data_IF_657087681057
#
_entry.id   IF_657087681057
#
_cell.length_a   1.000
_cell.length_b   1.000
_cell.length_c   1.000
_cell.angle_alpha   90.00
_cell.angle_beta   90.00
_cell.angle_gamma   90.00
#
_symmetry.space_group_name_H-M   'P 1'
#
loop_
_entity.id
_entity.type
_entity.pdbx_description
1 polymer ?
#
# COMPACT_ATOMS: atom_id res chain seq x y z
N UNK A 1 4.28 -8.27 -19.27
CA UNK A 1 3.17 -8.15 -18.47
C UNK A 1 2.75 -6.66 -18.63
N UNK A 2 1.27 -6.02 -18.96
CA UNK A 2 0.60 -4.65 -19.38
C UNK A 2 -0.15 -4.90 -17.77
N UNK A 3 0.35 -3.85 -17.35
CA UNK A 3 0.11 -3.05 -16.15
C UNK A 3 -0.59 -2.06 -16.35
N UNK A 4 -2.05 -1.60 -16.49
CA UNK A 4 -3.06 -0.84 -16.88
C UNK A 4 -2.24 0.79 -16.17
N UNK A 5 -2.68 1.58 -17.30
CA UNK A 5 -1.53 3.10 -16.94
C UNK A 5 -2.74 3.89 -15.51
N UNK A 6 -3.63 3.51 -15.67
CA UNK A 6 -4.41 3.83 -14.80
C UNK A 6 -5.74 2.32 -13.67
N UNK A 7 -5.50 2.41 -12.90
CA UNK A 7 -6.27 1.21 -12.33
C UNK A 7 -6.96 1.33 -10.75
N UNK A 8 -8.15 0.94 -10.19
CA UNK A 8 -8.35 0.73 -9.01
C UNK A 8 -7.64 -1.05 -8.55
N UNK A 9 -6.96 -0.88 -7.30
CA UNK A 9 -6.25 -2.58 -7.03
C UNK A 9 -7.46 -3.38 -6.95
N UNK A 10 -6.86 -4.39 -7.11
CA UNK A 10 -8.05 -5.73 -6.91
C UNK A 10 -8.33 -6.01 -5.22
N UNK A 11 -6.94 -5.91 -4.58
CA UNK A 11 -6.29 -5.86 -3.44
C UNK A 11 -5.30 -4.98 -3.03
N UNK A 12 -5.34 -4.44 -1.59
CA UNK A 12 -4.47 -3.57 -1.13
C UNK A 12 -3.79 -4.33 0.03
N UNK A 13 -2.36 -4.56 -0.22
CA UNK A 13 -1.67 -5.36 0.71
C UNK A 13 -0.96 -4.25 1.42
N UNK A 14 -0.97 -3.82 2.89
CA UNK A 14 -0.18 -3.13 3.66
C UNK A 14 0.33 -4.02 4.07
N UNK A 15 2.25 -3.72 3.70
CA UNK A 15 3.54 -4.23 4.26
C UNK A 15 4.19 -3.79 5.45
N UNK A 16 4.25 -3.98 6.09
CA UNK A 16 4.75 -3.51 7.58
C UNK A 16 6.70 -3.63 7.62
N UNK A 17 7.11 -3.08 6.33
CA UNK A 17 8.25 -3.07 6.49
C UNK A 17 9.10 -2.29 5.02
N UNK A 18 10.19 -2.42 4.65
CA UNK A 18 10.75 -1.63 3.18
C UNK A 18 11.44 -3.05 2.15
N UNK A 19 11.73 -2.24 1.20
CA UNK A 19 11.61 -3.34 0.00
C UNK A 19 13.78 -3.57 0.39
N UNK A 20 14.14 -4.55 0.99
CA UNK A 20 15.46 -4.50 1.24
C UNK A 20 16.35 -5.69 0.47
N UNK A 21 15.20 -7.02 0.29
CA UNK A 21 15.94 -8.13 -0.80
C UNK A 21 14.64 -8.58 -1.61
N UNK A 22 15.21 -9.91 -1.79
CA UNK A 22 14.55 -11.06 -2.89
C UNK A 22 13.54 -12.06 -2.06
N UNK A 23 13.91 -12.07 -0.53
CA UNK A 23 13.26 -12.69 0.41
C UNK A 23 11.73 -12.12 0.51
N UNK A 24 11.23 -10.97 0.31
CA UNK A 24 10.56 -10.11 0.84
C UNK A 24 9.72 -10.30 -0.54
N UNK A 25 9.69 -10.40 -1.71
CA UNK A 25 9.50 -10.60 -2.69
C UNK A 25 8.74 -11.74 -3.27
N UNK A 26 9.29 -13.23 -2.40
CA UNK A 26 8.89 -14.22 -1.88
C UNK A 26 8.08 -14.25 -1.06
N UNK A 27 8.21 -13.39 -0.13
CA UNK A 27 6.52 -13.45 0.94
C UNK A 27 5.38 -12.72 0.11
N UNK A 28 5.54 -11.75 -0.26
CA UNK A 28 4.63 -11.43 -0.88
C UNK A 28 3.64 -12.06 -1.87
N UNK A 29 4.76 -12.56 -2.69
CA UNK A 29 4.28 -13.46 -3.81
C UNK A 29 3.64 -15.33 -3.32
N UNK A 30 3.57 -15.06 -2.21
CA UNK A 30 3.52 -16.52 -1.58
C UNK A 30 2.06 -16.30 -0.87
N UNK A 31 1.17 -15.52 -0.80
CA UNK A 31 0.11 -14.69 -1.24
C UNK A 31 -0.99 -15.62 -2.20
N UNK A 32 -0.16 -16.00 -3.07
CA UNK A 32 -0.51 -17.03 -4.49
C UNK A 32 -1.34 -16.88 -5.36
N UNK A 33 -1.27 -15.28 -5.51
CA UNK A 33 -1.12 -14.31 -6.97
C UNK A 33 -1.22 -13.08 -7.23
N UNK A 34 -0.35 -12.53 -7.45
CA UNK A 34 -0.31 -10.94 -7.45
C UNK A 34 -0.99 -11.05 -9.05
N UNK A 35 -2.62 -11.49 -8.79
CA UNK A 35 -2.92 -10.74 -10.19
C UNK A 35 -2.54 -9.24 -10.14
N UNK A 36 -2.74 -9.30 -11.90
CA UNK A 36 -2.02 -7.96 -12.43
C UNK A 36 -2.91 -6.64 -11.68
N UNK A 37 -3.46 -6.21 -10.64
CA UNK A 37 -3.92 -5.41 -10.32
C UNK A 37 -3.94 -4.91 -8.47
N UNK A 38 -2.96 -6.19 -8.38
CA UNK A 38 -2.58 -5.76 -6.52
C UNK A 38 -2.11 -4.56 -6.69
N UNK A 39 -2.31 -4.02 -5.69
CA UNK A 39 -1.80 -2.62 -4.67
C UNK A 39 -1.06 -2.99 -3.65
N UNK A 40 0.22 -2.82 -3.59
CA UNK A 40 1.04 -2.81 -2.20
C UNK A 40 1.54 -1.68 -1.80
N UNK A 41 1.84 -1.73 -0.30
CA UNK A 41 2.14 -0.60 0.75
C UNK A 41 2.95 -0.39 1.43
N UNK A 42 4.49 -0.33 1.64
CA UNK A 42 5.14 -0.38 2.23
C UNK A 42 5.46 0.72 3.49
N UNK A 43 5.90 0.23 4.53
CA UNK A 43 5.68 1.05 5.62
C UNK A 43 6.81 2.44 5.31
N UNK A 44 7.93 1.83 4.86
CA UNK A 44 8.83 2.64 4.51
C UNK A 44 8.68 4.08 3.66
N UNK A 45 7.50 4.13 2.95
CA UNK A 45 6.87 5.12 2.41
C UNK A 45 6.01 6.10 2.52
N UNK A 46 5.66 5.74 3.74
CA UNK A 46 4.41 6.26 4.18
C UNK A 46 4.98 7.05 5.84
N UNK A 47 4.10 8.21 5.85
CA UNK A 47 4.57 8.52 7.35
C UNK A 47 3.57 8.45 8.56
N UNK A 48 3.76 8.30 9.93
CA UNK A 48 3.17 8.03 10.99
C UNK A 48 1.55 8.11 10.49
N UNK A 49 1.06 9.81 10.46
CA UNK A 49 -0.29 9.75 9.82
C UNK A 49 -0.78 8.63 8.59
N UNK A 50 -0.22 8.17 7.85
CA UNK A 50 -0.41 8.02 6.83
C UNK A 50 -0.38 6.19 6.76
N UNK A 51 0.18 6.11 7.98
CA UNK A 51 0.17 4.24 8.12
C UNK A 51 -1.54 4.09 9.19
N UNK A 52 -1.58 4.61 9.60
CA UNK A 52 -3.43 4.49 9.87
C UNK A 52 -3.88 4.46 9.17
N UNK A 53 -3.68 5.51 7.96
CA UNK A 53 -4.95 5.45 7.09
C UNK A 53 -4.74 4.45 5.77
N UNK A 54 -2.85 3.33 6.20
CA UNK A 54 -3.06 2.62 5.05
C UNK A 54 -4.15 1.23 5.82
N UNK A 55 -3.41 1.04 6.99
CA UNK A 55 -4.74 0.05 8.14
C UNK A 55 -5.99 0.21 7.56
N UNK A 56 -6.71 1.46 8.15
CA UNK A 56 -8.37 1.60 7.16
C UNK A 56 -8.75 1.12 5.90
N UNK A 57 -7.38 0.95 4.87
CA UNK A 57 -7.91 0.54 3.29
C UNK A 57 -7.33 -1.04 2.81
N UNK A 58 -6.75 -1.67 3.38
CA UNK A 58 -5.63 -2.70 3.24
C UNK A 58 -6.79 -3.86 3.43
N UNK A 59 -6.57 -4.92 2.72
CA UNK A 59 -7.77 -5.77 2.33
C UNK A 59 -6.23 -7.16 3.18
N UNK A 60 -5.53 -6.85 3.15
CA UNK A 60 -4.36 -7.89 3.96
C UNK A 60 -3.30 -7.17 4.23
N UNK A 61 -2.79 -7.63 5.54
CA UNK A 61 -1.97 -6.83 6.49
C UNK A 61 -0.84 -7.95 6.39
N UNK A 62 0.01 -7.57 6.11
CA UNK A 62 1.24 -8.25 6.16
C UNK A 62 2.40 -8.13 6.97
N UNK A 63 2.90 -8.38 8.76
CA UNK A 63 3.39 -7.53 8.73
C UNK A 63 4.90 -8.44 9.48
N UNK A 64 6.10 -7.92 9.13
CA UNK A 64 7.09 -8.32 9.66
C UNK A 64 7.68 -8.01 10.97
N UNK A 65 7.95 -8.66 11.84
CA UNK A 65 8.56 -8.51 13.36
C UNK A 65 9.55 -7.49 12.92
N UNK A 66 9.83 -6.76 13.19
CA UNK A 66 10.96 -6.06 13.48
C UNK A 66 10.69 -5.72 15.40
N UNK A 67 11.20 -6.06 15.83
CA UNK A 67 11.65 -6.23 17.37
C UNK A 67 11.15 -4.82 18.06
N UNK A 68 10.47 -4.36 18.52
CA UNK A 68 10.59 -2.98 19.34
C UNK A 68 10.95 -2.58 20.91
N UNK A 69 11.34 -3.45 21.04
CA UNK A 69 11.77 -3.79 22.64
C UNK A 69 12.07 -5.15 23.10
N UNK A 70 12.92 -5.37 23.64
CA UNK A 70 14.06 -6.49 24.63
C UNK A 70 13.45 -6.82 25.85
N UNK A 71 11.93 -6.62 26.09
CA UNK A 71 11.54 -6.65 27.62
C UNK A 71 10.00 -7.21 27.17
N UNK A 72 9.85 -7.39 26.34
CA UNK A 72 7.70 -7.70 25.94
C UNK A 72 8.03 -9.23 25.64
N UNK A 73 7.08 -9.40 26.38
CA UNK A 73 6.87 -11.35 26.68
C UNK A 73 5.98 -11.72 24.76
N UNK A 74 4.80 -10.57 25.06
CA UNK A 74 3.84 -10.73 23.73
C UNK A 74 3.94 -10.08 22.55
N UNK A 75 3.82 -10.54 21.51
CA UNK A 75 3.97 -9.93 19.88
C UNK A 75 2.01 -8.77 20.36
N UNK A 76 2.34 -7.54 20.08
CA UNK A 76 0.98 -7.08 19.90
C UNK A 76 1.24 -6.56 18.66
N UNK A 77 -0.06 -6.28 17.99
CA UNK A 77 -0.59 -6.22 16.90
C UNK A 77 -1.82 -5.05 16.93
N UNK A 78 -1.48 -3.76 16.90
CA UNK A 78 -3.01 -2.91 16.84
C UNK A 78 -3.32 -2.70 15.10
N UNK A 79 -4.17 -2.63 14.46
CA UNK A 79 -5.17 -2.89 13.07
C UNK A 79 -5.91 -2.02 13.18
N UNK A 80 -6.44 -1.03 12.63
CA UNK A 80 -7.66 -0.40 12.40
C UNK A 80 -8.52 -0.80 11.24
N UNK A 81 -9.54 -1.48 11.70
CA UNK A 81 -10.19 -2.07 10.48
C UNK A 81 -11.51 -1.05 10.37
N UNK A 82 -11.71 -0.72 9.06
CA UNK A 82 -12.33 0.40 8.55
C UNK A 82 -13.97 -0.38 8.22
N UNK A 83 -14.35 -2.00 7.95
CA UNK A 83 -15.75 -2.42 8.06
C UNK A 83 -16.09 -3.09 8.46
N UNK A 84 -16.70 -3.91 9.42
CA UNK A 84 -16.77 -4.96 9.91
C UNK A 84 -17.04 -6.24 8.90
N UNK A 85 -15.76 -7.18 8.93
CA UNK A 85 -15.32 -8.17 7.79
C UNK A 85 -15.13 -9.41 8.66
N UNK A 86 -14.84 -10.72 7.95
CA UNK A 86 -14.61 -11.28 8.42
C UNK A 86 -12.87 -11.75 7.80
N UNK A 87 -11.72 -11.67 8.64
CA UNK A 87 -10.53 -11.21 9.21
C UNK A 87 -9.94 -12.85 9.11
N UNK A 88 -9.19 -13.99 8.05
CA UNK A 88 -8.32 -15.41 8.13
C UNK A 88 -6.92 -14.38 8.91
N UNK A 89 -6.81 -15.24 10.10
CA UNK A 89 -5.37 -15.04 10.28
C UNK A 89 -4.15 -15.80 9.94
N UNK A 90 -3.31 -16.01 9.61
CA UNK A 90 -2.06 -16.84 8.93
C UNK A 90 -0.87 -16.54 9.72
N UNK A 91 -0.16 -17.11 9.99
CA UNK A 91 1.30 -17.00 10.34
C UNK A 91 2.11 -17.78 9.52
N UNK A 92 3.34 -17.12 9.88
CA UNK A 92 4.62 -18.03 8.75
C UNK A 92 5.90 -17.96 10.19
N UNK A 93 6.38 -18.82 10.46
CA UNK A 93 7.98 -18.79 11.23
C UNK A 93 8.88 -18.89 10.24
N UNK A 94 9.54 -17.65 10.35
CA UNK A 94 11.21 -17.61 9.69
C UNK A 94 12.46 -18.63 11.06
N UNK A 95 12.40 -19.23 12.15
CA UNK A 95 12.59 -19.48 13.29
C UNK A 95 11.92 -21.00 13.41
N UNK A 96 11.92 -21.91 13.01
CA UNK A 96 11.39 -23.68 13.53
C UNK A 96 10.95 -23.28 15.02
N UNK A 97 9.81 -23.35 15.50
CA UNK A 97 9.39 -23.65 16.73
C UNK A 97 10.04 -25.21 17.45
N UNK A 98 10.29 -25.86 16.65
CA UNK A 98 10.39 -27.09 17.02
C UNK A 98 12.34 -26.60 17.55
N UNK A 99 13.06 -25.44 17.38
CA UNK A 99 14.15 -25.41 18.13
C UNK A 99 13.85 -24.57 19.15
N UNK A 100 12.65 -24.30 19.62
CA UNK A 100 12.76 -22.89 21.00
C UNK A 100 11.19 -24.05 21.93
N UNK A 101 10.75 -25.27 21.54
CA UNK A 101 10.13 -25.98 22.58
C UNK A 101 8.54 -25.65 23.13
N UNK A 102 8.43 -25.46 21.40
CA UNK A 102 6.99 -24.20 21.36
C UNK A 102 5.84 -25.48 21.10
N UNK A 103 4.80 -25.49 21.68
CA UNK A 103 3.83 -26.27 21.41
C UNK A 103 2.55 -25.79 21.55
N UNK A 104 2.39 -24.32 22.07
CA UNK A 104 1.34 -23.87 21.83
C UNK A 104 1.19 -22.15 21.57
N UNK A 105 0.01 -21.46 20.63
CA UNK A 105 -0.29 -20.50 20.67
C UNK A 105 -1.39 -20.21 21.58
N UNK A 106 -1.15 -18.79 22.27
CA UNK A 106 -2.01 -18.36 22.91
C UNK A 106 -2.37 -16.73 21.74
N UNK A 107 -3.64 -16.92 21.60
CA UNK A 107 -3.96 -15.67 20.48
C UNK A 107 -5.20 -14.86 21.25
N UNK A 108 -5.03 -13.51 21.67
CA UNK A 108 -5.80 -12.68 22.66
C UNK A 108 -6.27 -11.29 21.11
N UNK A 109 -7.43 -11.36 21.45
CA UNK A 109 -8.40 -10.29 20.54
C UNK A 109 -8.90 -10.01 21.58
N UNK A 110 -8.69 -8.71 21.47
CA UNK A 110 -9.64 -7.57 22.67
C UNK A 110 -10.31 -8.11 23.67
N UNK A 111 -9.34 -8.82 24.51
CA UNK A 111 -9.34 -9.47 25.62
C UNK A 111 -10.17 -10.72 25.42
N UNK A 112 -10.36 -11.39 24.12
CA UNK A 112 -10.90 -12.70 24.16
C UNK A 112 -9.64 -13.49 23.78
N UNK A 113 -8.93 -14.93 24.64
CA UNK A 113 -7.77 -15.33 23.97
C UNK A 113 -8.31 -17.11 23.81
N UNK A 114 -7.59 -17.46 22.38
CA UNK A 114 -7.94 -18.65 22.09
C UNK A 114 -6.58 -19.19 22.14
N UNK A 115 -6.56 -20.76 22.38
CA UNK A 115 -5.33 -21.36 22.53
C UNK A 115 -5.43 -22.45 20.86
N UNK A 116 -4.32 -22.47 20.35
CA UNK A 116 -3.81 -22.61 19.17
C UNK A 116 -2.73 -24.13 19.79
N UNK A 117 -2.99 -25.19 18.79
CA UNK A 117 -1.97 -26.65 19.78
C UNK A 117 -1.45 -26.66 18.10
N UNK A 118 0.50 -26.56 17.54
CA UNK A 118 1.20 -26.86 16.96
C UNK A 118 1.22 -27.72 16.38
N UNK A 119 1.00 -28.43 15.56
CA UNK A 119 1.05 -30.15 14.86
C UNK A 119 1.40 -29.68 14.08
N UNK A 120 2.90 -30.54 13.60
CA UNK A 120 3.68 -30.53 12.24
C UNK A 120 3.57 -29.72 11.43
N UNK A 121 4.09 -28.25 11.93
CA UNK A 121 4.13 -27.03 11.32
C UNK A 121 5.47 -27.44 9.98
N UNK A 122 5.79 -27.13 9.00
CA UNK A 122 5.87 -27.51 7.73
C UNK A 122 6.71 -25.82 7.72
N UNK A 123 8.40 -25.55 7.80
CA UNK A 123 8.85 -24.61 7.98
C UNK A 123 8.69 -23.72 6.35
N UNK A 124 8.20 -22.81 6.66
CA UNK A 124 8.03 -21.59 5.11
C UNK A 124 6.75 -21.29 4.54
N UNK A 125 5.98 -22.30 4.90
CA UNK A 125 4.46 -21.90 4.79
C UNK A 125 3.43 -21.40 5.52
N UNK A 126 2.49 -20.50 4.88
CA UNK A 126 1.80 -19.82 5.71
C UNK A 126 0.35 -21.03 6.31
N UNK A 127 0.31 -20.71 8.17
CA UNK A 127 -0.58 -21.34 8.45
C UNK A 127 -1.76 -20.77 9.16
N UNK A 128 -2.72 -21.11 8.78
CA UNK A 128 -4.30 -20.58 8.65
C UNK A 128 -4.05 -20.53 10.54
N UNK A 129 -4.23 -19.72 11.44
CA UNK A 129 -4.62 -19.75 13.19
C UNK A 129 -6.26 -19.98 13.06
N UNK A 130 -7.18 -18.73 12.64
CA UNK A 130 -8.27 -18.44 12.77
C UNK A 130 -9.07 -17.42 12.13
N UNK A 131 -10.79 -17.62 11.96
CA UNK A 131 -11.12 -16.52 11.47
C UNK A 131 -11.82 -15.65 12.21
N UNK A 132 -11.45 -14.63 12.59
CA UNK A 132 -11.76 -13.48 13.19
C UNK A 132 -13.01 -12.52 12.81
N UNK A 133 -14.11 -12.29 13.34
CA UNK A 133 -14.62 -10.93 12.87
C UNK A 133 -14.32 -10.18 13.72
N UNK A 134 -13.87 -9.46 12.77
CA UNK A 134 -13.17 -7.76 13.48
C UNK A 134 -14.79 -6.76 13.24
N UNK A 135 -15.26 -6.08 14.17
CA UNK A 135 -15.74 -4.49 13.73
C UNK A 135 -15.03 -3.91 13.49
N UNK A 136 -15.67 -2.80 12.87
CA UNK A 136 -14.98 -1.18 12.73
C UNK A 136 -14.45 -0.77 13.84
N UNK A 137 -12.91 -0.32 13.76
CA UNK A 137 -12.27 0.17 14.38
C UNK A 137 -11.16 -0.29 15.08
N UNK A 138 -10.42 0.11 16.19
CA UNK A 138 -9.21 -0.10 16.57
C UNK A 138 -9.11 -2.18 17.21
N UNK A 139 -8.37 -2.47 16.94
CA UNK A 139 -8.57 -3.81 17.56
C UNK A 139 -6.90 -4.81 17.53
N UNK A 140 -7.05 -5.03 18.80
CA UNK A 140 -5.38 -5.42 19.50
C UNK A 140 -5.45 -6.90 19.27
N UNK A 141 -4.61 -7.28 18.95
CA UNK A 141 -4.06 -8.68 18.58
C UNK A 141 -2.89 -9.21 19.52
N UNK A 142 -3.07 -10.00 20.20
CA UNK A 142 -1.48 -10.15 21.60
C UNK A 142 -1.35 -11.35 21.39
N UNK A 143 -0.01 -11.94 20.81
CA UNK A 143 0.47 -13.29 20.11
C UNK A 143 1.47 -13.94 21.93
N UNK A 144 0.97 -14.77 22.10
CA UNK A 144 2.04 -15.50 23.70
C UNK A 144 2.39 -16.99 22.93
N UNK A 145 3.68 -17.67 23.52
CA UNK A 145 3.99 -18.88 23.35
C UNK A 145 4.14 -19.25 24.40
N UNK A 146 3.89 -21.06 24.47
CA UNK A 146 3.77 -21.59 25.68
C UNK A 146 4.78 -23.20 25.26
N UNK A 147 5.19 -24.06 25.85
CA UNK A 147 5.37 -25.07 25.85
C UNK A 147 4.61 -26.32 26.21
N UNK A 148 4.61 -27.51 26.01
CA UNK A 148 3.89 -28.48 26.47
C UNK A 148 3.56 -28.46 27.81
N UNK A 149 4.31 -28.48 28.83
CA UNK A 149 4.29 -27.90 30.30
C UNK A 149 3.25 -26.74 31.08
N UNK A 150 3.22 -26.05 29.73
CA UNK A 150 1.98 -24.78 30.29
C UNK A 150 3.32 -23.37 30.46
N UNK A 151 4.90 -23.61 30.24
CA UNK A 151 5.63 -22.39 30.55
C UNK A 151 5.70 -21.49 29.35
N UNK A 152 5.66 -20.17 29.72
CA UNK A 152 5.87 -19.19 28.62
C UNK A 152 6.70 -18.96 28.16
N UNK A 153 7.54 -19.01 27.11
CA UNK A 153 8.45 -19.08 26.61
C UNK A 153 8.61 -17.29 25.65
N UNK A 154 10.13 -17.44 25.54
CA UNK A 154 9.95 -15.87 25.02
C UNK A 154 9.49 -15.82 23.59
N UNK A 155 9.48 -14.73 23.10
CA UNK A 155 8.81 -13.49 21.54
C UNK A 155 9.79 -14.44 20.70
N UNK A 156 9.43 -15.20 19.70
CA UNK A 156 9.81 -15.66 18.28
C UNK A 156 9.71 -14.95 17.61
N UNK A 157 10.30 -14.65 16.25
CA UNK A 157 9.87 -14.29 15.35
C UNK A 157 9.18 -14.93 14.41
N UNK A 158 7.63 -14.19 14.05
CA UNK A 158 7.23 -14.70 13.34
C UNK A 158 6.86 -13.48 12.21
N UNK A 159 6.41 -13.88 11.17
CA UNK A 159 5.43 -13.28 9.98
C UNK A 159 3.75 -13.30 10.47
N UNK A 160 2.80 -12.64 10.18
CA UNK A 160 1.87 -12.38 10.77
C UNK A 160 1.05 -11.80 9.31
N UNK A 161 0.22 -12.84 9.26
CA UNK A 161 -0.86 -12.04 7.89
C UNK A 161 -2.53 -11.87 8.50
N UNK A 162 -2.88 -10.92 8.12
CA UNK A 162 -4.18 -10.90 8.22
C UNK A 162 -4.93 -10.57 6.80
N UNK A 163 -5.73 -11.33 6.45
CA UNK A 163 -6.64 -11.23 5.16
C UNK A 163 -7.86 -11.20 5.17
N UNK A 164 -8.42 -9.85 4.77
CA UNK A 164 -9.85 -10.01 4.70
C UNK A 164 -10.72 -11.44 3.84
N UNK A 165 -11.68 -12.60 4.44
CA UNK A 165 -12.15 -13.26 3.75
C UNK A 165 -12.85 -12.98 2.45
N UNK A 166 -13.40 -11.32 2.28
CA UNK A 166 -14.23 -10.82 1.30
C UNK A 166 -13.14 -10.25 0.23
N UNK A 167 -12.98 -11.07 -0.85
CA UNK A 167 -12.29 -10.06 -1.78
C UNK A 167 -12.78 -9.23 -2.91
N UNK A 168 -14.64 -9.07 -2.15
CA UNK A 168 -15.82 -8.70 -3.16
C UNK A 168 -16.47 -7.11 -2.63
N UNK A 169 -15.21 -6.11 -1.64
CA UNK A 169 -15.51 -5.22 -2.01
C UNK A 169 -16.26 -4.27 -3.43
N UNK A 170 -17.41 -4.09 -3.73
CA UNK A 170 -17.69 -3.39 -5.34
C UNK A 170 -17.09 -2.30 -5.08
N UNK A 171 -16.25 -2.83 -6.34
CA UNK A 171 -15.38 -1.32 -6.83
C UNK A 171 -16.18 -0.45 -8.07
N UNK A 172 -15.55 0.55 -8.31
CA UNK A 172 -16.16 1.36 -8.94
C UNK A 172 -15.73 1.32 -10.49
N UNK A 173 -16.61 1.28 -11.33
CA UNK A 173 -16.00 0.69 -12.91
C UNK A 173 -15.18 2.03 -13.25
N UNK A 174 -14.04 2.25 -13.80
CA UNK A 174 -12.95 3.31 -14.42
C UNK A 174 -13.02 3.15 -15.71
N UNK A 175 -13.25 4.40 -16.56
CA UNK A 175 -12.92 5.07 -17.71
C UNK A 175 -11.77 5.80 -17.73
N UNK A 176 -10.89 5.68 -19.05
CA UNK A 176 -9.95 6.95 -18.64
C UNK A 176 -9.49 6.98 -19.89
N UNK A 177 -9.30 8.22 -20.29
CA UNK A 177 -8.43 8.69 -21.65
C UNK A 177 -7.71 9.83 -21.00
N UNK A 178 -6.58 9.69 -21.97
CA UNK A 178 -4.87 9.86 -21.99
C UNK A 178 -5.24 11.24 -23.07
N UNK A 179 -5.35 12.63 -22.76
CA UNK A 179 -5.64 13.17 -23.20
C UNK A 179 -4.44 13.82 -23.99
N UNK A 180 -3.03 13.76 -23.37
CA UNK A 180 -1.49 13.98 -23.22
C UNK A 180 -0.92 13.34 -22.55
N UNK A 181 0.81 13.07 -22.65
CA UNK A 181 1.18 12.22 -21.17
C UNK A 181 1.51 12.70 -19.68
N UNK A 182 0.74 13.95 -19.98
CA UNK A 182 1.04 14.83 -18.77
C UNK A 182 -0.74 15.40 -18.12
N UNK A 183 -1.44 15.01 -18.49
CA UNK A 183 -2.71 14.97 -18.28
C UNK A 183 -3.62 13.41 -18.98
N UNK A 184 -4.84 13.12 -17.91
CA UNK A 184 -5.43 12.48 -17.90
C UNK A 184 -7.29 12.80 -17.18
N UNK A 185 -8.11 12.10 -17.85
CA UNK A 185 -9.33 12.44 -17.78
C UNK A 185 -10.20 11.03 -17.63
N UNK A 186 -10.92 10.89 -16.25
CA UNK A 186 -10.93 9.55 -15.75
C UNK A 186 -12.47 9.64 -15.24
N UNK A 187 -13.27 8.56 -15.82
CA UNK A 187 -14.18 8.56 -15.10
C UNK A 187 -14.91 7.35 -14.04
N UNK A 188 -15.40 7.85 -13.01
CA UNK A 188 -15.79 6.94 -12.07
C UNK A 188 -17.21 6.43 -12.07
N UNK A 189 -17.41 5.32 -12.06
CA UNK A 189 -19.27 4.68 -12.09
C UNK A 189 -19.37 4.04 -10.56
N UNK A 190 -20.45 4.35 -10.04
CA UNK A 190 -20.92 3.71 -8.99
C UNK A 190 -20.39 3.12 -7.70
N UNK A 191 -19.32 4.40 -7.26
CA UNK A 191 -18.61 4.06 -6.20
C UNK A 191 -19.60 4.24 -5.38
N UNK A 192 -19.53 2.94 -4.44
CA UNK A 192 -19.84 2.89 -3.45
C UNK A 192 -19.03 2.91 -1.66
N UNK A 193 -17.74 2.80 -1.37
CA UNK A 193 -17.30 2.70 -1.05
C UNK A 193 -15.36 3.62 -1.15
N UNK A 194 -14.97 3.87 -0.45
CA UNK A 194 -13.43 4.43 -0.62
C UNK A 194 -12.85 3.41 -1.42
N UNK A 195 -12.30 4.03 -2.07
CA UNK A 195 -11.33 3.24 -2.96
C UNK A 195 -10.12 4.16 -3.26
N UNK A 196 -8.56 3.33 -3.77
CA UNK A 196 -7.18 3.71 -4.30
C UNK A 196 -7.34 3.93 -6.15
N UNK A 197 -7.00 4.80 -6.48
CA UNK A 197 -6.85 5.45 -7.97
C UNK A 197 -5.20 5.30 -7.80
N UNK A 198 -4.74 4.43 -8.98
CA UNK A 198 -3.30 4.09 -9.31
C UNK A 198 -3.13 4.79 -10.63
N UNK A 199 -2.09 5.49 -10.76
CA UNK A 199 -1.46 6.02 -11.97
C UNK A 199 -0.10 5.61 -11.92
N UNK A 200 0.27 4.09 -12.87
CA UNK A 200 1.26 3.37 -12.68
C UNK A 200 2.43 4.22 -13.44
N UNK A 201 2.72 5.63 -13.70
CA UNK A 201 3.70 5.95 -13.58
C UNK A 201 4.56 6.51 -12.28
N UNK A 202 6.05 6.70 -12.84
CA UNK A 202 7.01 7.25 -11.51
C UNK A 202 6.56 8.28 -10.22
N UNK A 203 6.55 7.69 -9.14
CA UNK A 203 6.13 8.63 -7.82
C UNK A 203 6.39 9.59 -8.33
N UNK A 204 5.83 10.98 -8.04
CA UNK A 204 6.30 12.26 -7.86
C UNK A 204 5.52 12.92 -7.56
N UNK A 205 5.63 14.55 -6.13
CA UNK A 205 4.45 15.02 -5.68
C UNK A 205 3.97 15.83 -6.59
N UNK A 206 4.70 16.49 -7.64
CA UNK A 206 4.13 17.27 -8.68
C UNK A 206 2.90 16.71 -9.45
N UNK A 207 2.45 15.30 -9.83
CA UNK A 207 1.34 14.89 -9.94
C UNK A 207 0.07 15.12 -9.11
N UNK A 208 -0.83 15.74 -9.52
CA UNK A 208 -2.00 16.34 -9.46
C UNK A 208 -3.33 15.46 -9.69
N UNK A 209 -4.59 14.95 -8.72
CA UNK A 209 -5.23 14.93 -8.27
C UNK A 209 -6.78 15.65 -8.56
N UNK A 210 -7.69 16.15 -8.92
CA UNK A 210 -8.62 16.88 -8.70
C UNK A 210 -9.87 16.46 -9.29
N UNK A 211 -10.92 16.21 -8.64
CA UNK A 211 -12.33 15.94 -7.94
C UNK A 211 -13.56 17.44 -8.65
N UNK A 212 -14.20 17.35 -9.28
CA UNK A 212 -14.90 18.50 -9.60
C UNK A 212 -14.59 19.73 -9.88
N UNK A 213 -12.95 19.95 -10.29
CA UNK A 213 -11.85 20.86 -10.37
C UNK A 213 -11.47 21.22 -9.20
N UNK A 214 -11.44 20.65 -7.33
CA UNK A 214 -10.75 20.79 -6.63
C UNK A 214 -9.74 19.69 -6.62
N UNK A 215 -8.40 20.43 -5.81
CA UNK A 215 -7.24 19.61 -5.72
C UNK A 215 -7.72 18.97 -4.06
N UNK A 216 -7.69 17.66 -5.10
CA UNK A 216 -7.44 16.55 -3.91
C UNK A 216 -6.07 16.43 -3.06
N UNK A 217 -6.42 16.27 -1.66
CA UNK A 217 -5.63 16.64 -0.40
C UNK A 217 -4.26 15.58 -0.74
N UNK A 218 -3.25 16.72 -0.40
CA UNK A 218 -1.49 16.07 -0.92
C UNK A 218 -1.53 14.89 0.39
N UNK A 219 -2.02 14.72 1.36
CA UNK A 219 -2.20 13.48 2.58
C UNK A 219 -2.67 12.65 1.85
N UNK A 220 -3.60 12.56 0.98
CA UNK A 220 -4.27 11.58 0.28
C UNK A 220 -3.48 11.36 -1.37
N UNK A 221 -1.98 11.61 -1.20
CA UNK A 221 -1.04 10.93 -2.28
C UNK A 221 -0.31 9.96 -1.87
N UNK A 222 0.11 8.85 -2.36
CA UNK A 222 0.81 7.84 -2.02
C UNK A 222 1.51 6.96 -2.64
N UNK A 223 2.90 6.84 -2.32
CA UNK A 223 3.90 5.82 -3.41
C UNK A 223 3.02 4.48 -3.13
N UNK A 224 2.52 3.55 -4.49
CA UNK A 224 2.18 2.27 -4.40
C UNK A 224 2.98 1.17 -5.70
N UNK A 225 2.69 -0.10 -4.92
CA UNK A 225 3.71 -0.78 -5.41
C UNK A 225 5.60 -0.48 -5.83
N UNK A 226 6.36 0.36 -4.96
CA UNK A 226 7.30 0.83 -4.58
C UNK A 226 7.66 1.86 -5.55
N UNK A 227 6.81 2.43 -6.38
CA UNK A 227 7.33 3.07 -7.55
C UNK A 227 5.85 4.53 -8.25
N UNK A 228 4.69 3.59 -8.04
CA UNK A 228 3.55 4.43 -8.66
C UNK A 228 2.97 5.26 -7.74
N UNK A 229 2.30 6.43 -8.65
CA UNK A 229 1.41 7.62 -7.73
C UNK A 229 0.30 6.68 -7.70
N UNK A 230 -0.24 6.51 -6.42
CA UNK A 230 -1.73 6.11 -5.54
C UNK A 230 -2.71 7.28 -5.08
N UNK A 231 -3.86 8.03 -5.16
CA UNK A 231 -4.63 8.41 -4.69
C UNK A 231 -5.77 7.70 -3.94
N UNK A 232 -6.46 7.75 -2.38
CA UNK A 232 -7.29 7.36 -1.39
C UNK A 232 -8.53 8.45 -1.91
N UNK A 233 -9.88 8.10 -2.32
CA UNK A 233 -10.86 8.52 -2.96
C UNK A 233 -11.95 7.69 -2.31
N UNK A 234 -12.90 9.43 -1.21
CA UNK A 234 -13.63 8.76 -0.66
C UNK A 234 -14.66 8.79 -0.76
N UNK A 235 -14.97 10.22 -2.02
CA UNK A 235 -16.11 10.08 -3.09
C UNK A 235 -16.95 8.63 -3.24
N UNK A 236 -18.20 9.13 -3.05
CA UNK A 236 -19.61 7.92 -3.47
C UNK A 236 -20.11 8.52 -5.01
N UNK A 237 -20.36 7.29 -5.57
CA UNK A 237 -21.49 7.70 -6.97
C UNK A 237 -20.27 7.39 -8.27
N UNK A 238 -20.58 8.40 -9.31
CA UNK A 238 -20.44 8.52 -10.60
C UNK A 238 -19.74 9.80 -10.61
N UNK A 239 -18.57 10.33 -10.86
CA UNK A 239 -17.92 11.40 -11.36
C UNK A 239 -16.70 11.20 -11.66
N UNK A 240 -16.07 12.92 -12.25
CA UNK A 240 -14.86 12.59 -13.38
C UNK A 240 -13.47 13.03 -12.48
N UNK A 241 -12.75 12.41 -12.73
CA UNK A 241 -11.34 13.21 -11.84
C UNK A 241 -10.71 13.77 -13.39
N UNK A 242 -9.43 14.35 -13.05
CA UNK A 242 -8.34 14.50 -13.84
C UNK A 242 -7.07 14.24 -12.81
N UNK A 243 -6.27 13.81 -13.67
CA UNK A 243 -4.43 13.77 -13.39
C UNK A 243 -4.12 14.78 -14.00
N UNK A 244 -3.32 16.02 -13.48
CA UNK A 244 -2.29 16.25 -14.03
C UNK A 244 -0.65 16.79 -13.51
N UNK A 245 0.10 16.39 -14.23
CA UNK A 245 1.67 16.41 -14.03
C UNK A 245 1.83 18.53 -14.38
N UNK A 246 1.82 18.99 -12.83
CA UNK A 246 2.46 20.18 -12.97
C UNK A 246 3.50 20.94 -13.67
N UNK A 247 4.82 19.97 -12.86
CA UNK A 247 5.81 20.73 -14.19
C UNK A 247 6.17 20.68 -15.49
N UNK A 248 5.45 20.45 -16.29
CA UNK A 248 4.92 20.50 -18.03
C UNK A 248 4.50 22.01 -17.59
N UNK A 249 3.84 22.58 -16.97
CA UNK A 249 3.86 24.18 -17.06
C UNK A 249 4.98 25.06 -17.16
N UNK A 250 6.18 24.30 -16.64
CA UNK A 250 7.19 25.47 -16.20
C UNK A 250 8.14 25.00 -17.47
N UNK A 251 8.05 23.68 -17.91
CA UNK A 251 8.79 23.32 -18.58
C UNK A 251 8.55 23.99 -19.97
N UNK A 252 7.16 24.25 -20.47
CA UNK A 252 6.45 25.04 -21.48
C UNK A 252 7.29 26.73 -21.58
N UNK A 253 6.79 27.62 -20.35
CA UNK A 253 7.46 28.41 -19.72
C UNK A 253 8.76 28.62 -20.13
N UNK A 254 9.85 28.06 -19.46
CA UNK A 254 11.01 27.35 -20.09
C UNK A 254 11.92 27.72 -21.57
N UNK A 255 11.15 26.80 -22.47
CA UNK A 255 10.81 26.42 -23.56
C UNK A 255 10.69 28.01 -24.54
N UNK A 256 9.40 28.71 -24.01
CA UNK A 256 9.13 30.13 -24.52
C UNK A 256 10.10 30.93 -24.47
N UNK A 257 10.72 31.00 -23.02
CA UNK A 257 12.51 32.02 -22.81
C UNK A 257 13.48 32.03 -24.11
N UNK A 258 13.47 30.22 -23.71
CA UNK A 258 15.01 29.77 -24.42
C UNK A 258 14.52 30.32 -25.93
N UNK A 259 13.55 30.05 -26.40
CA UNK A 259 13.37 30.37 -28.17
C UNK A 259 13.07 31.98 -28.46
N UNK A 260 12.95 32.87 -27.24
CA UNK A 260 12.78 33.79 -27.36
C UNK A 260 14.01 34.34 -27.46
N UNK A 261 15.13 33.73 -26.46
CA UNK A 261 16.59 34.26 -26.58
C UNK A 261 17.06 33.97 -27.20
N UNK A 262 16.84 32.59 -27.93
CA UNK A 262 17.88 32.38 -29.28
C UNK A 262 17.58 33.15 -30.77
N UNK A 263 16.19 33.64 -30.33
CA UNK A 263 15.95 34.49 -31.83
C UNK A 263 16.48 35.95 -31.82
N UNK A 264 17.10 36.48 -30.72
CA UNK A 264 17.51 37.84 -30.40
C UNK A 264 18.87 37.51 -30.25
N UNK A 265 19.78 36.56 -29.73
CA UNK A 265 20.82 36.18 -30.20
C UNK A 265 20.94 35.90 -31.94
N UNK A 266 20.69 35.21 -32.81
CA UNK A 266 20.75 35.06 -34.17
C UNK A 266 20.33 36.56 -34.45
N UNK A 267 19.35 37.40 -34.16
CA UNK A 267 19.04 38.72 -34.81
C UNK A 267 20.04 39.29 -34.76
N UNK A 268 20.99 39.53 -33.14
CA UNK A 268 22.05 40.29 -32.61
C UNK A 268 23.20 40.24 -34.07
N UNK A 269 23.13 38.39 -34.18
CA UNK A 269 24.55 38.02 -34.80
C UNK A 269 24.14 38.47 -36.37
N UNK A 270 22.98 38.67 -36.84
CA UNK A 270 22.78 39.05 -38.34
C UNK A 270 22.91 40.26 -38.17
N UNK A 271 22.13 41.26 -37.44
CA UNK A 271 22.77 42.52 -37.07
C UNK A 271 24.26 42.72 -37.03
N UNK A 272 24.99 42.65 -36.55
CA UNK A 272 26.31 42.48 -36.35
C UNK A 272 27.08 42.62 -37.98
N UNK A 273 26.48 40.92 -38.62
CA UNK A 273 27.27 40.81 -40.01
C UNK A 273 27.18 41.59 -40.74
N UNK A 274 25.71 42.25 -41.16
CA UNK A 274 25.78 43.53 -41.92
C UNK A 274 26.31 44.34 -41.77
N UNK A 275 26.16 44.67 -40.09
CA UNK A 275 27.10 46.39 -39.84
C UNK A 275 28.50 46.69 -40.15
N UNK A 276 28.96 45.61 -39.23
CA UNK A 276 30.47 45.43 -39.38
C UNK A 276 31.17 45.09 -39.88
N UNK A 277 30.88 45.11 -41.25
CA UNK A 277 31.23 44.96 -42.58
C UNK A 277 31.58 46.49 -43.37
#
# INVERSE_FOLDING_TARGET
FFIQKIYVPDKTIYFNGGIEDIEYLAKISSFNEFDKKSGVFFSEFLDDKNILNMDYISHIFLIQDVQRNRDDTNWIYEINVPVKLDYNIYFRNSDSFKKHDIDFIYMNVDGEEKMIKIRDVKNGEWIFLDNLILDKDSHKIEISFFDSMGRKKPPIKMDLAIKADKENAEKPKIVFREINPTKYEIEIKDAKYPYLLVLSENFNKNWKLYLNKELISENEHYVINGYANSWLINEKGSYNLIIKYLPQKYMNFGILISSLTLFFSISFLFYDFIIGK
#
